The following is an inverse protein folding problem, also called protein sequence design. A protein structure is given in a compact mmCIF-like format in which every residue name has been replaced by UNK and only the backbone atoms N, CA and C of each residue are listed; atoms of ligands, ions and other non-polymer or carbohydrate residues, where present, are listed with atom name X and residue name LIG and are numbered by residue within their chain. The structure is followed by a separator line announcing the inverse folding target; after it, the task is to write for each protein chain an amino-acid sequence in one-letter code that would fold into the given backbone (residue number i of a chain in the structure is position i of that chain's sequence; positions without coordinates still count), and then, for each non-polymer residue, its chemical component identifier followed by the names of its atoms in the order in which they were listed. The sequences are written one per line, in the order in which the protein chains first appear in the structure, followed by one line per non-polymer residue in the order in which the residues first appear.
data_IF_106436886544
#
_entry.id   IF_106436886544
#
_cell.length_a   1.000
_cell.length_b   1.000
_cell.length_c   1.000
_cell.angle_alpha   90.00
_cell.angle_beta   90.00
_cell.angle_gamma   90.00
#
_symmetry.space_group_name_H-M   'P 1'
#
loop_
_entity.id
_entity.type
_entity.pdbx_description
1 polymer ?
#
# COMPACT_ATOMS: atom_id res chain seq x y z
N UNK A 1 -9.73 5.21 -16.22
CA UNK A 1 -9.19 5.00 -15.20
C UNK A 1 -9.55 3.56 -15.92
N UNK A 2 -8.50 2.41 -16.11
CA UNK A 2 -9.05 1.15 -15.77
C UNK A 2 -9.17 0.68 -14.18
N UNK A 3 -10.42 1.18 -14.03
CA UNK A 3 -11.16 1.22 -12.34
C UNK A 3 -11.49 -0.78 -11.93
N UNK A 4 -10.85 -1.49 -12.36
CA UNK A 4 -11.34 -2.54 -11.86
C UNK A 4 -11.89 -2.88 -10.43
N UNK A 5 -11.50 -1.84 -9.39
CA UNK A 5 -11.71 -2.32 -8.42
C UNK A 5 -13.06 -1.16 -8.16
N UNK A 6 -13.22 -0.46 -8.92
CA UNK A 6 -14.73 0.37 -8.52
C UNK A 6 -15.72 0.26 -10.10
N UNK A 7 -15.91 -0.50 -10.58
CA UNK A 7 -16.44 -0.75 -12.09
C UNK A 7 -16.82 -2.01 -11.70
N UNK A 8 -16.79 -2.92 -10.93
CA UNK A 8 -17.41 -3.64 -10.76
C UNK A 8 -17.99 -4.16 -9.44
N UNK A 9 -19.12 -5.58 -9.86
CA UNK A 9 -19.65 -5.32 -8.49
C UNK A 9 -18.95 -6.09 -7.21
N UNK A 10 -19.45 -5.97 -6.38
CA UNK A 10 -20.29 -5.47 -5.30
C UNK A 10 -20.01 -3.82 -5.67
N UNK A 11 -19.02 -3.18 -5.94
CA UNK A 11 -18.32 -1.85 -5.62
C UNK A 11 -19.13 -1.08 -6.16
N UNK A 12 -19.85 -1.05 -7.77
CA UNK A 12 -20.38 -0.51 -8.42
C UNK A 12 -21.53 0.03 -7.72
N UNK A 13 -21.99 -0.88 -7.30
CA UNK A 13 -23.26 -0.62 -6.92
C UNK A 13 -23.47 0.23 -5.54
N UNK A 14 -22.65 0.00 -4.63
CA UNK A 14 -22.45 0.56 -3.42
C UNK A 14 -22.16 2.09 -3.74
N UNK A 15 -21.17 1.97 -4.29
CA UNK A 15 -20.48 3.69 -4.95
C UNK A 15 -21.59 4.50 -5.43
N UNK A 16 -22.64 4.26 -6.33
CA UNK A 16 -23.49 4.44 -6.86
C UNK A 16 -24.38 5.02 -6.14
N UNK A 17 -24.90 3.94 -4.79
CA UNK A 17 -26.11 4.26 -4.36
C UNK A 17 -25.88 5.05 -3.03
N UNK A 18 -25.20 4.70 -2.42
CA UNK A 18 -24.49 5.21 -0.85
C UNK A 18 -23.39 5.82 -0.64
N UNK A 19 -22.84 6.03 -1.96
CA UNK A 19 -21.76 7.51 -1.58
C UNK A 19 -21.55 8.52 -2.81
N UNK A 20 -20.98 9.60 -1.92
CA UNK A 20 -20.91 10.94 -3.22
C UNK A 20 -19.60 10.55 -3.68
N UNK A 21 -19.06 10.26 -4.82
CA UNK A 21 -17.75 10.01 -5.30
C UNK A 21 -17.56 11.33 -6.59
N UNK A 22 -15.58 11.46 -6.13
CA UNK A 22 -15.38 12.16 -6.61
C UNK A 22 -13.60 11.95 -7.22
N UNK A 23 -13.18 13.03 -7.90
CA UNK A 23 -11.74 12.43 -8.20
C UNK A 23 -10.74 13.58 -8.45
N UNK A 24 -9.39 13.42 -7.73
CA UNK A 24 -8.65 14.63 -8.42
C UNK A 24 -7.05 14.03 -8.60
N UNK A 25 -6.65 14.62 -9.96
CA UNK A 25 -5.43 14.20 -10.50
C UNK A 25 -4.51 14.40 -9.34
N UNK A 26 -3.50 13.35 -9.09
CA UNK A 26 -2.50 13.33 -8.35
C UNK A 26 -1.07 13.31 -9.54
N UNK A 27 -1.10 13.87 -10.58
CA UNK A 27 0.11 14.41 -11.59
C UNK A 27 1.04 15.44 -10.82
N UNK A 28 1.82 15.08 -10.85
CA UNK A 28 2.91 15.96 -10.05
C UNK A 28 3.40 16.24 -8.72
N UNK A 29 2.28 15.08 -8.37
CA UNK A 29 2.32 15.18 -6.70
C UNK A 29 4.01 14.49 -5.66
N UNK A 30 4.77 14.89 -4.91
CA UNK A 30 5.50 13.97 -4.52
C UNK A 30 5.71 12.49 -4.00
N UNK A 31 4.08 12.27 -4.19
CA UNK A 31 3.58 10.68 -3.52
C UNK A 31 2.98 9.97 -4.78
N UNK A 32 2.97 10.86 -6.14
CA UNK A 32 2.66 10.03 -7.04
C UNK A 32 3.59 9.21 -7.88
N UNK A 33 3.08 8.13 -8.48
CA UNK A 33 4.18 6.74 -9.03
C UNK A 33 4.37 6.80 -10.99
N UNK A 34 4.77 6.12 -11.49
CA UNK A 34 4.29 6.02 -13.23
C UNK A 34 4.18 5.16 -13.03
N UNK A 35 3.18 4.58 -14.34
CA UNK A 35 2.44 3.57 -14.86
C UNK A 35 3.33 3.43 -16.24
N UNK A 36 2.91 2.37 -17.19
CA UNK A 36 2.95 2.49 -17.95
C UNK A 36 1.62 2.44 -18.92
N UNK A 37 1.10 3.12 -20.28
CA UNK A 37 -0.01 3.34 -20.78
C UNK A 37 -0.94 1.75 -20.70
N UNK A 38 -1.76 1.81 -20.58
CA UNK A 38 -2.66 0.74 -21.09
C UNK A 38 -3.57 0.87 -22.45
N UNK A 39 -3.53 0.25 -23.12
CA UNK A 39 -4.52 -0.13 -24.03
C UNK A 39 -5.69 0.22 -24.04
N UNK A 40 -6.73 0.76 -24.67
CA UNK A 40 -7.89 1.63 -24.25
C UNK A 40 -9.35 0.32 -24.58
N UNK A 41 -8.28 -0.72 -25.09
CA UNK A 41 -8.99 -1.84 -25.50
C UNK A 41 -8.54 -3.40 -24.73
N UNK A 42 -7.59 -3.46 -23.92
CA UNK A 42 -7.47 -4.35 -23.11
C UNK A 42 -8.05 -4.43 -21.97
N UNK A 43 -8.18 -5.61 -21.87
CA UNK A 43 -8.79 -6.65 -20.42
C UNK A 43 -8.27 -6.12 -19.09
N UNK A 44 -9.19 -5.28 -18.35
CA UNK A 44 -9.28 -5.65 -16.88
C UNK A 44 -8.93 -6.76 -16.51
N UNK A 45 -7.78 -7.47 -16.01
CA UNK A 45 -7.61 -8.39 -15.07
C UNK A 45 -7.44 -8.07 -13.43
N UNK A 46 -8.22 -8.89 -12.73
CA UNK A 46 -8.28 -8.71 -11.43
C UNK A 46 -6.67 -8.22 -10.59
N UNK A 47 -6.71 -7.76 -9.99
CA UNK A 47 -5.67 -7.83 -9.07
C UNK A 47 -5.39 -7.64 -8.14
N UNK A 48 -4.77 -7.64 -7.41
CA UNK A 48 -3.70 -7.95 -5.91
C UNK A 48 -3.93 -6.68 -5.20
N UNK A 49 -4.76 -6.32 -4.01
CA UNK A 49 -4.98 -5.65 -3.04
C UNK A 49 -3.88 -4.66 -2.95
N UNK A 50 -3.92 -3.54 -3.01
CA UNK A 50 -2.58 -2.40 -2.56
C UNK A 50 -1.36 -2.42 -3.54
N UNK A 51 -2.11 -2.91 -4.86
CA UNK A 51 -1.36 -3.02 -6.56
C UNK A 51 -1.09 -1.44 -6.68
N UNK A 52 0.18 -0.68 -6.83
CA UNK A 52 0.59 0.47 -7.56
C UNK A 52 -0.03 1.48 -6.66
N UNK A 53 0.28 1.14 -5.50
CA UNK A 53 0.15 2.43 -4.43
C UNK A 53 0.14 3.82 -4.29
N UNK A 54 1.22 3.99 -5.31
CA UNK A 54 1.57 5.62 -5.70
C UNK A 54 0.62 5.90 -7.17
N UNK A 55 -0.03 4.79 -7.74
CA UNK A 55 -0.55 5.42 -8.88
C UNK A 55 -2.34 5.66 -8.49
N UNK A 56 -3.10 5.19 -7.59
CA UNK A 56 -4.11 5.24 -6.75
C UNK A 56 -4.10 4.95 -5.25
N UNK A 57 -4.76 6.42 -4.67
CA UNK A 57 -5.44 6.53 -3.42
C UNK A 57 -6.96 6.72 -2.97
N UNK A 58 -7.40 5.45 -2.40
CA UNK A 58 -9.36 5.99 -2.32
C UNK A 58 -9.01 6.19 -1.02
N UNK A 59 -9.91 7.84 -0.68
CA UNK A 59 -10.37 8.05 0.51
C UNK A 59 -12.05 7.74 0.90
N UNK A 60 -12.23 7.32 2.29
CA UNK A 60 -13.70 7.55 2.52
C UNK A 60 -13.55 8.63 3.44
N UNK A 61 -14.55 9.59 3.08
CA UNK A 61 -14.45 10.68 4.24
C UNK A 61 -15.82 10.60 4.97
N UNK A 62 -15.81 11.15 5.65
CA UNK A 62 -16.83 11.87 6.48
C UNK A 62 -17.64 13.13 6.02
N UNK A 63 -18.59 14.00 6.02
CA UNK A 63 -18.75 14.65 5.22
C UNK A 63 -18.11 16.18 5.42
N UNK A 64 -17.02 15.84 7.08
CA UNK A 64 -16.44 17.20 7.44
C UNK A 64 -14.80 16.92 6.93
N UNK A 65 -14.67 15.98 5.85
CA UNK A 65 -13.62 15.99 5.07
C UNK A 65 -12.89 14.89 6.53
N UNK A 66 -13.13 14.51 7.39
CA UNK A 66 -11.83 13.59 8.69
C UNK A 66 -12.62 12.29 7.62
N UNK A 67 -11.00 12.29 7.25
CA UNK A 67 -10.77 10.39 6.86
C UNK A 67 -11.32 9.08 7.77
N UNK A 68 -11.62 8.60 7.37
CA UNK A 68 -12.65 7.23 7.49
C UNK A 68 -11.65 5.80 7.38
N UNK A 69 -11.61 5.78 5.88
CA UNK A 69 -9.77 4.97 5.69
C UNK A 69 -9.74 5.30 4.32
N UNK A 70 -8.27 5.03 3.96
CA UNK A 70 -7.29 5.20 2.95
C UNK A 70 -6.78 4.00 2.44
N UNK A 71 -7.42 3.64 0.97
CA UNK A 71 -6.68 2.51 0.38
C UNK A 71 -5.87 2.53 -0.53
N UNK A 72 -4.24 2.51 -0.41
CA UNK A 72 -3.33 2.79 -1.15
C UNK A 72 -3.76 1.75 -2.74
N UNK A 73 -3.75 1.88 -3.72
CA UNK A 73 -3.09 0.81 -4.75
C UNK A 73 -5.17 0.47 -5.26
N UNK A 74 -4.93 -0.16 -6.56
CA UNK A 74 -5.94 -1.57 -6.61
C UNK A 74 -6.46 -2.33 -5.65
N UNK A 75 -7.59 -2.77 -5.58
CA UNK A 75 -8.40 -3.35 -4.68
C UNK A 75 -9.08 -4.44 -5.21
N UNK A 76 -9.44 -5.69 -5.07
CA UNK A 76 -10.29 -6.58 -5.76
C UNK A 76 -11.68 -6.33 -4.97
N UNK A 77 -12.70 -6.15 -5.88
CA UNK A 77 -13.90 -5.32 -6.03
C UNK A 77 -15.14 -6.16 -4.55
N UNK A 78 -14.75 -7.47 -4.46
CA UNK A 78 -15.30 -7.68 -3.14
C UNK A 78 -14.69 -7.07 -2.02
N UNK A 79 -13.45 -7.58 -1.47
CA UNK A 79 -12.55 -6.77 -0.40
C UNK A 79 -12.89 -5.51 -0.57
N UNK A 80 -12.54 -4.58 -1.60
CA UNK A 80 -13.19 -3.36 -1.46
C UNK A 80 -14.41 -2.97 -0.56
N UNK A 81 -15.39 -3.64 -1.25
CA UNK A 81 -16.88 -3.45 -1.11
C UNK A 81 -16.91 -3.93 0.89
N UNK A 82 -15.89 -4.97 1.16
CA UNK A 82 -16.14 -4.72 2.49
C UNK A 82 -15.38 -3.74 3.38
N UNK A 83 -14.45 -3.28 2.71
CA UNK A 83 -13.23 -1.69 3.15
C UNK A 83 -14.67 -0.46 3.29
N UNK A 84 -15.39 -0.40 2.26
CA UNK A 84 -16.17 0.75 2.04
C UNK A 84 -17.51 -0.01 3.22
N UNK A 85 -18.20 -0.63 3.67
CA UNK A 85 -18.93 -0.76 4.74
C UNK A 85 -18.55 -0.55 5.82
N UNK A 86 -17.28 -1.27 6.07
CA UNK A 86 -16.13 -1.01 7.42
C UNK A 86 -16.27 0.64 7.36
N UNK A 87 -15.89 1.40 6.44
CA UNK A 87 -15.60 2.88 6.69
C UNK A 87 -17.01 3.66 7.08
N UNK A 88 -18.51 3.13 6.40
CA UNK A 88 -19.62 3.50 7.38
C UNK A 88 -19.94 3.14 8.62
N UNK A 89 -19.29 2.33 9.39
CA UNK A 89 -19.37 1.66 10.55
C UNK A 89 -18.09 2.81 11.67
N UNK A 90 -17.55 3.33 10.91
CA UNK A 90 -16.41 3.85 11.42
C UNK A 90 -17.08 5.49 11.56
N UNK A 91 -17.94 5.45 9.99
CA UNK A 91 -18.35 6.82 9.75
C UNK A 91 -19.16 7.22 11.51
N UNK A 92 -20.31 6.03 11.88
CA UNK A 92 -21.22 5.83 13.11
C UNK A 92 -20.52 6.02 14.31
N UNK A 93 -19.01 5.89 14.41
CA UNK A 93 -18.23 6.47 15.37
C UNK A 93 -18.46 7.76 15.56
N UNK A 94 -17.94 8.43 14.19
CA UNK A 94 -16.89 9.34 14.05
C UNK A 94 -18.40 10.43 14.60
N UNK A 95 -20.01 10.26 13.94
CA UNK A 95 -21.34 10.85 14.23
C UNK A 95 -21.83 11.16 15.74
N UNK A 96 -21.46 10.31 16.48
CA UNK A 96 -21.94 9.69 17.44
C UNK A 96 -21.68 11.13 18.79
N UNK A 97 -23.21 11.86 19.16
CA UNK A 97 -22.69 12.58 20.27
C UNK A 97 -22.52 12.34 21.41
N UNK A 98 -22.45 11.09 21.54
CA UNK A 98 -22.36 10.70 23.10
C UNK A 98 -20.87 9.98 23.80
N UNK A 99 -20.03 9.87 22.33
CA UNK A 99 -18.51 10.23 22.40
C UNK A 99 -17.52 11.27 22.36
N UNK A 100 -16.91 11.16 23.31
CA UNK A 100 -15.81 12.72 23.61
C UNK A 100 -14.58 11.78 22.19
N UNK A 101 -13.68 12.84 21.79
CA UNK A 101 -12.90 13.22 20.99
C UNK A 101 -11.93 11.52 21.33
N UNK A 102 -11.26 11.88 22.34
CA UNK A 102 -10.66 10.11 23.11
C UNK A 102 -11.12 9.23 23.00
N UNK A 103 -12.47 8.93 23.36
CA UNK A 103 -12.93 7.70 23.27
C UNK A 103 -13.58 7.20 21.82
N UNK A 104 -13.77 8.44 20.61
CA UNK A 104 -13.67 8.13 19.08
C UNK A 104 -12.54 7.62 18.71
N UNK A 105 -11.44 8.30 19.05
CA UNK A 105 -10.17 7.99 18.81
C UNK A 105 -9.86 6.14 19.52
N UNK A 106 -9.52 6.15 20.17
CA UNK A 106 -9.90 4.74 20.88
C UNK A 106 -10.67 3.79 20.37
N UNK A 107 -11.93 3.92 19.82
CA UNK A 107 -12.74 2.68 19.55
C UNK A 107 -11.96 2.97 17.54
N UNK A 108 -11.62 4.04 16.95
CA UNK A 108 -11.19 3.65 15.82
C UNK A 108 -9.97 3.04 15.43
N UNK A 109 -9.43 2.98 16.37
CA UNK A 109 -8.01 2.19 16.47
C UNK A 109 -7.69 1.00 16.39
N UNK A 110 -9.10 0.89 17.43
CA UNK A 110 -9.39 -0.57 18.27
C UNK A 110 -10.16 -1.53 16.52
N UNK A 111 -11.00 -0.64 16.15
CA UNK A 111 -12.09 -1.32 14.82
C UNK A 111 -11.01 -1.52 13.90
N UNK A 112 -10.18 -0.61 13.32
CA UNK A 112 -8.83 -1.00 12.13
C UNK A 112 -8.38 -2.29 12.56
N UNK A 113 -7.88 -2.48 13.72
CA UNK A 113 -7.08 -3.72 14.42
C UNK A 113 -8.15 -4.88 14.09
N UNK A 114 -9.51 -4.43 14.67
CA UNK A 114 -10.32 -5.82 14.48
C UNK A 114 -10.88 -6.39 13.18
N UNK A 115 -11.11 -5.35 12.61
CA UNK A 115 -11.41 -5.46 11.03
C UNK A 115 -10.49 -6.60 10.65
N UNK A 116 -8.75 -6.47 10.55
CA UNK A 116 -7.88 -7.16 10.17
C UNK A 116 -7.88 -8.50 10.52
N UNK A 117 -8.83 -8.60 11.45
CA UNK A 117 -9.02 -10.62 12.02
C UNK A 117 -9.98 -10.94 11.51
N UNK A 118 -11.29 -9.91 10.61
CA UNK A 118 -11.96 -10.51 9.71
C UNK A 118 -11.49 -10.90 8.92
N UNK A 119 -10.39 -10.56 7.96
CA UNK A 119 -10.05 -10.73 6.82
C UNK A 119 -9.88 -12.28 6.55
N UNK A 120 -11.02 -12.91 5.44
CA UNK A 120 -10.90 -14.15 4.77
C UNK A 120 -9.30 -14.41 4.22
N UNK A 121 -8.91 -15.42 4.52
CA UNK A 121 -7.45 -16.13 4.05
C UNK A 121 -7.95 -15.73 2.22
N UNK A 122 -8.58 -15.69 1.63
CA UNK A 122 -8.78 -14.98 -0.08
C UNK A 122 -8.61 -13.90 0.16
N UNK A 123 -8.77 -13.04 0.94
CA UNK A 123 -8.48 -11.73 0.71
C UNK A 123 -6.82 -11.57 0.98
N UNK A 124 -6.36 -11.67 2.69
CA UNK A 124 -4.87 -12.24 2.61
C UNK A 124 -4.09 -11.89 1.73
N UNK A 125 -4.31 -13.41 1.11
CA UNK A 125 -3.58 -13.71 -0.51
C UNK A 125 -3.76 -13.00 -1.24
N UNK A 126 -4.79 -12.01 -1.52
CA UNK A 126 -4.76 -11.24 -2.54
C UNK A 126 -3.95 -9.95 -2.17
N UNK A 127 -3.68 -9.32 -0.51
CA UNK A 127 -3.15 -8.42 0.02
C UNK A 127 -1.73 -9.10 0.01
N UNK A 128 -1.29 -10.17 -0.45
CA UNK A 128 0.06 -10.09 -0.41
C UNK A 128 0.81 -9.12 -1.29
N UNK A 129 1.57 -8.69 -1.10
CA UNK A 129 2.51 -7.68 -1.71
C UNK A 129 3.80 -8.29 -3.01
N UNK A 130 3.49 -7.84 -3.89
CA UNK A 130 4.35 -7.94 -5.20
C UNK A 130 5.70 -8.24 -5.03
N UNK A 131 6.04 -9.45 -5.72
CA UNK A 131 7.28 -9.83 -5.03
C UNK A 131 8.27 -8.49 -5.65
N UNK A 132 8.07 -7.95 -6.73
CA UNK A 132 8.86 -6.59 -7.12
C UNK A 132 8.97 -5.50 -6.54
N UNK A 133 7.74 -5.28 -5.40
CA UNK A 133 7.84 -4.52 -4.30
C UNK A 133 8.23 -4.65 -2.97
N UNK A 134 8.28 -6.24 -2.66
CA UNK A 134 8.66 -6.98 -1.78
C UNK A 134 10.89 -6.68 -2.15
N UNK A 135 11.44 -7.02 -3.26
CA UNK A 135 12.37 -6.35 -3.55
C UNK A 135 13.16 -5.49 -3.54
N UNK A 136 12.27 -4.29 -3.86
CA UNK A 136 12.39 -3.07 -3.94
C UNK A 136 12.81 -2.31 -2.03
N UNK A 137 12.02 -2.71 -1.56
CA UNK A 137 11.67 -2.62 -0.22
C UNK A 137 13.02 -3.09 0.99
N UNK A 138 13.34 -4.52 0.58
CA UNK A 138 14.43 -4.75 0.99
C UNK A 138 15.82 -4.33 0.20
N UNK A 139 15.57 -3.84 -0.48
CA UNK A 139 17.27 -3.06 -1.29
C UNK A 139 17.03 -1.56 -0.85
N UNK A 140 16.24 -1.47 -0.63
CA UNK A 140 16.35 0.22 -0.54
C UNK A 140 15.60 0.63 0.99
N UNK A 141 15.06 0.10 1.45
CA UNK A 141 14.22 0.97 2.93
C UNK A 141 13.75 -0.25 3.71
N UNK A 142 15.31 -2.06 3.76
CA UNK A 142 14.97 -3.05 4.84
C UNK A 142 15.36 -2.15 6.47
N UNK A 143 15.36 -1.00 6.52
CA UNK A 143 15.80 -0.85 8.03
C UNK A 143 14.56 0.23 8.41
N UNK A 144 13.88 0.94 7.42
CA UNK A 144 13.30 2.30 7.32
C UNK A 144 11.63 1.51 7.39
N UNK A 145 11.74 0.83 6.26
CA UNK A 145 10.04 0.84 6.08
C UNK A 145 9.41 -0.29 7.16
N UNK A 146 8.10 -0.07 7.35
CA UNK A 146 7.08 -0.62 8.40
C UNK A 146 6.42 -2.02 7.63
N UNK A 147 7.07 -2.36 6.21
CA UNK A 147 6.70 -3.47 5.74
C UNK A 147 7.24 -4.96 6.12
N UNK A 148 7.94 -4.67 6.99
CA UNK A 148 8.66 -5.91 7.51
C UNK A 148 8.31 -6.27 9.23
N UNK A 149 7.71 -7.37 9.26
CA UNK A 149 7.34 -7.61 10.82
C UNK A 149 8.85 -7.61 11.54
N UNK A 150 9.41 -6.54 12.77
CA UNK A 150 10.51 -7.06 13.51
C UNK A 150 10.56 -7.88 14.34
N UNK A 151 9.22 -8.02 14.45
CA UNK A 151 9.00 -8.69 15.75
C UNK A 151 9.07 -10.43 15.74
N UNK A 152 9.02 -10.82 14.20
CA UNK A 152 9.56 -12.34 14.02
C UNK A 152 10.75 -12.25 13.37
N UNK A 153 11.73 -11.06 12.90
CA UNK A 153 12.82 -11.04 12.63
C UNK A 153 13.89 -11.07 13.89
N UNK A 154 14.37 -12.49 13.98
CA UNK A 154 15.65 -12.76 15.17
C UNK A 154 16.76 -11.97 14.35
N UNK A 155 17.38 -11.06 14.89
CA UNK A 155 18.50 -10.09 15.04
C UNK A 155 19.66 -11.20 15.11
N UNK A 156 19.70 -12.35 15.64
CA UNK A 156 21.12 -12.94 16.05
C UNK A 156 20.73 -14.08 14.82
N UNK A 157 19.89 -14.33 14.30
CA UNK A 157 20.12 -15.48 13.03
C UNK A 157 19.62 -14.99 11.64
N UNK A 158 19.42 -13.87 11.63
CA UNK A 158 19.06 -13.12 10.20
C UNK A 158 20.38 -12.08 9.27
N UNK A 159 20.79 -13.19 8.44
CA UNK A 159 21.76 -12.80 7.68
C UNK A 159 21.35 -11.85 6.63
N UNK A 160 21.59 -10.90 7.09
CA UNK A 160 21.99 -9.30 6.51
C UNK A 160 22.63 -8.63 5.13
N UNK A 161 23.19 -10.08 4.57
CA UNK A 161 23.76 -10.26 2.79
C UNK A 161 22.84 -11.00 1.78
N UNK A 162 22.33 -12.20 2.64
CA UNK A 162 21.77 -13.14 2.14
C UNK A 162 19.89 -12.50 2.09
N UNK A 163 19.56 -11.89 3.01
CA UNK A 163 17.96 -11.15 3.25
C UNK A 163 17.13 -12.12 2.67
N UNK A 164 17.82 -13.40 3.26
CA UNK A 164 16.99 -14.32 3.92
C UNK A 164 15.75 -13.99 5.24
N UNK A 165 14.15 -13.90 4.69
CA UNK A 165 13.27 -13.49 5.65
C UNK A 165 12.96 -14.39 5.92
N UNK A 166 12.34 -14.98 7.38
CA UNK A 166 11.56 -15.72 7.88
C UNK A 166 10.09 -15.08 7.38
N UNK A 167 9.50 -16.64 7.04
CA UNK A 167 7.87 -16.76 6.77
C UNK A 167 7.13 -15.48 7.68
N UNK A 168 6.48 -15.19 6.86
CA UNK A 168 5.49 -13.77 7.15
C UNK A 168 6.29 -12.46 7.47
N UNK A 169 7.51 -12.74 7.39
CA UNK A 169 7.73 -11.64 7.68
C UNK A 169 8.02 -10.16 7.21
N UNK A 170 7.21 -10.37 5.84
CA UNK A 170 6.77 -9.18 5.50
C UNK A 170 4.99 -9.12 5.40
N UNK A 171 4.89 -8.03 5.96
CA UNK A 171 3.25 -7.58 6.22
C UNK A 171 2.20 -7.70 4.70
N UNK A 172 1.40 -8.41 4.72
CA UNK A 172 0.49 -8.13 3.84
C UNK A 172 -0.03 -6.54 3.45
N UNK A 173 -0.67 -6.09 2.05
CA UNK A 173 -1.22 -4.75 2.16
C UNK A 173 -1.92 -4.14 2.61
N UNK A 174 -3.46 -5.19 3.79
CA UNK A 174 -4.17 -5.15 4.31
C UNK A 174 -3.43 -4.99 5.90
N UNK A 175 -2.47 -5.48 6.35
CA UNK A 175 -1.83 -5.72 7.71
C UNK A 175 -1.24 -3.97 7.92
N UNK A 176 -0.65 -3.73 6.73
CA UNK A 176 0.25 -2.12 6.41
C UNK A 176 -0.95 -1.32 6.94
N UNK A 177 -2.03 -1.19 5.62
CA UNK A 177 -3.23 -0.20 6.16
C UNK A 177 -3.31 -0.18 7.07
N UNK A 178 -4.32 -1.13 7.48
CA UNK A 178 -5.13 -0.58 8.77
C UNK A 178 -4.04 -0.82 10.20
N UNK A 179 -2.84 -0.94 10.00
CA UNK A 179 -1.75 -0.18 11.02
C UNK A 179 -1.81 1.30 10.86
N UNK A 180 -1.49 1.49 9.53
CA UNK A 180 -1.44 2.87 9.51
C UNK A 180 -2.71 3.84 9.55
N UNK A 181 -3.89 3.17 9.40
CA UNK A 181 -5.05 3.96 9.94
C UNK A 181 -5.09 3.82 11.28
N UNK A 182 -5.04 3.01 12.05
CA UNK A 182 -4.53 2.72 13.60
C UNK A 182 -4.21 3.64 14.21
N UNK A 183 -3.38 3.96 13.67
CA UNK A 183 -2.32 4.99 14.39
C UNK A 183 -2.44 6.38 13.97
N UNK A 184 -3.42 7.08 13.44
CA UNK A 184 -3.81 7.94 12.96
C UNK A 184 -5.13 7.97 12.58
N UNK A 185 -6.01 8.03 14.03
CA UNK A 185 -7.23 8.47 14.09
C UNK A 185 -8.02 9.40 13.67
N UNK A 186 -9.16 8.87 12.67
CA UNK A 186 -9.99 10.18 12.25
C UNK A 186 -9.41 12.06 12.09
N UNK A 187 -8.17 11.43 11.32
CA UNK A 187 -7.17 12.78 10.90
C UNK A 187 -8.14 13.56 9.78
N UNK A 188 -8.30 14.86 9.47
CA UNK A 188 -8.74 15.74 8.58
C UNK A 188 -7.62 15.62 7.21
N UNK A 189 -9.05 15.19 6.35
CA UNK A 189 -7.47 15.13 4.72
C UNK A 189 -6.94 16.41 4.82
N UNK A 190 -7.22 17.61 4.89
CA UNK A 190 -6.21 18.47 4.52
C UNK A 190 -4.80 18.15 5.07
N UNK A 191 -4.73 17.43 6.49
CA UNK A 191 -3.93 17.32 7.29
C UNK A 191 -2.79 15.90 7.17
N UNK A 192 -3.81 15.08 6.31
CA UNK A 192 -3.48 13.46 6.35
C UNK A 192 -2.01 13.86 5.40
N UNK A 193 -0.96 12.69 5.77
CA UNK A 193 0.04 12.87 5.46
C UNK A 193 -0.10 11.40 3.85
N UNK A 194 -0.54 11.54 2.54
CA UNK A 194 -1.02 11.05 1.71
C UNK A 194 0.57 9.99 1.32
N UNK A 195 1.76 10.84 1.86
CA UNK A 195 2.86 10.33 0.93
C UNK A 195 3.24 9.39 1.87
N UNK A 196 3.62 9.55 3.27
CA UNK A 196 3.89 8.62 4.31
C UNK A 196 2.78 7.55 4.63
N UNK A 197 1.86 8.41 4.08
CA UNK A 197 0.25 7.01 4.07
C UNK A 197 0.62 5.85 3.17
N UNK A 198 1.15 6.36 1.94
CA UNK A 198 0.63 5.35 0.78
C UNK A 198 2.57 4.60 0.63
N UNK A 199 3.53 5.31 1.26
CA UNK A 199 4.85 5.14 0.80
C UNK A 199 5.06 3.32 1.31
N UNK A 200 5.20 2.17 -0.18
CA UNK A 200 5.37 1.14 0.40
C UNK A 200 5.76 0.92 -1.44
N UNK A 201 6.79 -0.16 -1.46
CA UNK A 201 6.94 -0.52 -3.04
C UNK A 201 7.89 0.05 -3.51
N UNK A 202 7.52 0.15 -4.73
CA UNK A 202 8.64 1.09 -5.60
C UNK A 202 7.41 1.98 -6.21
N UNK A 203 8.00 2.69 -6.79
CA UNK A 203 7.41 4.49 -7.30
C UNK A 203 6.91 3.79 -8.74
N UNK A 204 7.73 3.13 -9.68
CA UNK A 204 7.15 2.62 -10.84
C UNK A 204 6.65 1.58 -11.16
N UNK A 205 5.29 1.49 -11.17
CA UNK A 205 4.16 0.38 -11.57
C UNK A 205 4.60 -0.19 -12.88
N UNK A 206 5.01 -1.37 -12.81
CA UNK A 206 4.61 -2.26 -13.93
C UNK A 206 4.12 -3.51 -14.02
N UNK A 207 3.05 -3.47 -14.48
CA UNK A 207 1.94 -4.43 -14.49
C UNK A 207 2.29 -5.01 -15.77
N UNK A 208 3.01 -6.55 -16.27
CA UNK A 208 3.51 -7.33 -17.22
C UNK A 208 2.25 -7.68 -17.87
N UNK A 209 1.42 -6.92 -17.76
CA UNK A 209 -0.35 -7.54 -18.61
C UNK A 209 -0.15 -7.72 -20.04
N UNK A 210 0.70 -7.22 -20.47
CA UNK A 210 0.56 -7.53 -22.20
C UNK A 210 1.50 -8.71 -22.79
N UNK A 211 1.98 -9.13 -21.69
CA UNK A 211 2.81 -10.62 -21.95
C UNK A 211 1.71 -11.72 -21.80
N UNK A 212 0.32 -11.50 -21.36
CA UNK A 212 -0.90 -12.69 -21.61
C UNK A 212 -1.78 -12.24 -22.63
N UNK A 213 -1.62 -12.64 -23.94
CA UNK A 213 -2.90 -13.45 -24.39
C UNK A 213 -1.99 -13.03 -26.26
N UNK A 214 -1.73 -14.26 -26.56
CA UNK A 214 -1.79 -14.71 -27.98
C UNK A 214 -2.74 -16.18 -27.56
N UNK A 215 -3.71 -16.04 -28.56
CA UNK A 215 -4.30 -17.14 -28.55
C UNK A 215 -3.82 -18.15 -29.52
N UNK A 216 -2.64 -18.40 -29.41
CA UNK A 216 -2.33 -19.41 -30.17
C UNK A 216 -0.68 -19.66 -29.33
N UNK A 217 -0.63 -19.70 -28.27
CA UNK A 217 0.05 -20.16 -27.25
C UNK A 217 1.68 -19.89 -27.23
N UNK A 218 1.96 -18.86 -28.11
CA UNK A 218 3.76 -18.29 -27.94
C UNK A 218 3.25 -16.99 -27.67
N UNK A 219 4.43 -16.41 -26.39
CA UNK A 219 4.36 -15.62 -25.59
C UNK A 219 4.99 -14.68 -26.62
N UNK A 220 4.42 -13.79 -27.61
CA UNK A 220 4.95 -12.66 -27.94
C UNK A 220 5.39 -11.66 -27.02
N UNK A 221 6.80 -11.51 -26.23
CA UNK A 221 7.38 -10.35 -25.55
C UNK A 221 7.55 -8.71 -26.45
N UNK A 222 6.04 -8.62 -26.58
CA UNK A 222 5.55 -6.91 -26.69
C UNK A 222 5.81 -6.45 -25.52
N UNK A 223 7.09 -5.91 -25.22
CA UNK A 223 7.57 -4.75 -23.80
C UNK A 223 6.46 -3.80 -24.22
N UNK A 224 4.98 -3.43 -23.87
CA UNK A 224 4.35 -1.87 -23.59
C UNK A 224 5.85 -0.82 -24.19
N UNK A 225 5.70 -0.82 -25.83
CA UNK A 225 6.57 0.63 -25.90
C UNK A 225 6.01 2.02 -25.48
N UNK A 226 4.97 2.30 -24.68
CA UNK A 226 4.29 3.12 -24.58
C UNK A 226 5.03 3.93 -22.98
N UNK A 227 5.29 5.14 -23.41
CA UNK A 227 5.77 6.54 -22.90
C UNK A 227 5.74 6.17 -21.41
N UNK A 228 6.43 6.00 -19.92
CA UNK A 228 5.50 6.11 -19.25
C UNK A 228 4.66 7.04 -18.75
N UNK A 229 3.80 7.49 -17.83
CA UNK A 229 2.65 8.44 -17.70
C UNK A 229 2.72 8.69 -16.29
N UNK A 230 2.25 9.80 -15.52
CA UNK A 230 2.94 10.15 -14.01
C UNK A 230 4.05 10.68 -14.04
N UNK A 231 4.52 10.68 -13.22
CA UNK A 231 5.58 11.34 -12.08
C UNK A 231 7.24 10.64 -13.15
N UNK A 232 7.60 11.63 -13.58
CA UNK A 232 8.83 10.87 -14.45
C UNK A 232 9.90 9.91 -13.32
N UNK A 233 10.03 9.01 -13.85
CA UNK A 233 10.84 7.39 -12.40
C UNK A 233 12.30 8.29 -11.99
N UNK A 234 12.81 9.00 -13.30
CA UNK A 234 13.85 10.22 -12.81
C UNK A 234 13.99 11.32 -12.18
N UNK A 235 12.58 11.90 -12.00
CA UNK A 235 11.87 12.96 -11.01
C UNK A 235 11.92 12.93 -9.70
N UNK A 236 11.50 11.56 -9.33
CA UNK A 236 11.88 11.01 -7.74
C UNK A 236 13.65 11.22 -7.40
N UNK A 237 13.96 12.37 -7.40
CA UNK A 237 15.67 11.82 -6.63
C UNK A 237 15.63 11.83 -5.24
N UNK A 238 15.36 10.23 -5.21
CA UNK A 238 15.97 9.89 -3.63
C UNK A 238 17.64 10.74 -3.50
N UNK A 239 17.19 11.62 -3.44
CA UNK A 239 18.72 12.43 -2.16
C UNK A 239 19.66 11.50 -1.96
N UNK A 240 20.13 11.16 -2.22
CA UNK A 240 21.19 10.47 -2.28
C UNK A 240 22.59 10.79 -1.54
N UNK A 241 22.38 10.67 -0.38
CA UNK A 241 23.49 11.02 0.93
C UNK A 241 23.97 9.41 0.78
N UNK A 242 24.63 9.03 -0.25
CA UNK A 242 25.01 7.67 -0.24
C UNK A 242 26.71 8.02 -1.08
N UNK A 243 27.35 9.16 -0.59
CA UNK A 243 28.64 9.10 -1.20
C UNK A 243 29.50 9.39 0.16
N UNK A 244 28.80 8.82 1.73
CA UNK A 244 29.59 8.83 2.70
C UNK A 244 29.61 7.47 3.56
N UNK A 245 28.46 6.71 2.87
CA UNK A 245 28.02 5.60 3.71
C UNK A 245 28.49 3.96 3.63
N UNK A 246 29.51 3.81 2.55
CA UNK A 246 30.16 2.70 2.33
C UNK A 246 31.27 2.30 3.42
N UNK A 247 32.12 3.18 4.21
CA UNK A 247 31.76 3.18 5.22
C UNK A 247 31.98 2.77 7.09
N UNK A 248 29.99 3.10 6.79
CA UNK A 248 29.56 3.06 7.66
C UNK A 248 28.52 1.90 7.90
N UNK A 249 28.37 0.82 6.95
CA UNK A 249 28.10 -0.57 7.47
C UNK A 249 29.30 -1.07 7.73
N UNK A 250 30.07 -1.42 7.36
CA UNK A 250 31.30 -1.81 7.94
C UNK A 250 31.50 -1.37 9.95
N UNK A 251 31.16 -0.59 10.00
CA UNK A 251 31.02 0.21 11.18
C UNK A 251 29.79 -0.29 12.19
N UNK A 252 29.07 -0.01 11.93
CA UNK A 252 27.49 -1.18 12.15
C UNK A 252 27.49 -2.17 12.18
N UNK A 253 28.65 -3.01 11.21
CA UNK A 253 28.31 -4.17 12.08
C UNK A 253 29.41 -4.55 13.30
N UNK A 254 30.13 -4.15 13.43
CA UNK A 254 30.70 -3.92 15.00
C UNK A 254 30.11 -3.66 15.60
N UNK A 255 28.65 -2.10 15.82
CA UNK A 255 28.13 -1.86 16.75
C UNK A 255 27.31 -3.46 17.05
N UNK A 256 27.10 -4.40 16.10
CA UNK A 256 25.87 -5.11 16.68
C UNK A 256 26.67 -6.43 17.46
N UNK A 257 28.11 -6.29 16.58
CA UNK A 257 29.43 -7.73 17.40
C UNK A 257 29.65 -7.34 18.96
N UNK A 258 29.87 -5.73 18.97
CA UNK A 258 30.15 -5.57 20.15
C UNK A 258 28.75 -5.66 21.19
N UNK A 259 27.78 -5.49 21.04
CA UNK A 259 26.43 -5.51 21.91
C UNK A 259 26.12 -7.03 22.43
N UNK A 260 26.61 -8.00 21.30
CA UNK A 260 26.74 -9.81 21.56
C UNK A 260 27.96 -10.14 22.48
N UNK A 261 29.12 -9.30 22.41
CA UNK A 261 29.59 -9.40 23.65
C UNK A 261 30.03 -9.05 24.93
N UNK A 262 28.74 -7.95 25.34
CA UNK A 262 28.99 -7.00 26.82
C UNK A 262 27.87 -8.10 27.38
N UNK A 263 26.93 -9.06 27.03
CA UNK A 263 26.21 -9.69 27.69
C UNK A 263 26.87 -11.17 27.82
#
# INVERSE_FOLDING_TARGET
MRAVSLSQEPVFSLLKNQFVCGYKDIENKGYAGSSRKHSPNGQAVDTTNGAGPHNIQMFVMASDGTVLTCLPGYWNSKDLASELEFAKTLNAVWVDPGLNRDEKNAKFSEMQRQHLSQHTPAERKRSEMQHFDVAYEKKKRFLTSDVFNRTVINPRTFDPVKMDLPPHAVKTCDVIMHQRMASRPFVQYKDFDVKAYSDYGRPMYDKNEEELVASNGRTTKQRGEGKAIGNDPAAHPVKTQVKRQGKSLLMRAAQYGIRAAIR
#
